data_IF_206091574704
#
_entry.id   IF_206091574704
#
_cell.length_a   1.000
_cell.length_b   1.000
_cell.length_c   1.000
_cell.angle_alpha   90.00
_cell.angle_beta   90.00
_cell.angle_gamma   90.00
#
_symmetry.space_group_name_H-M   'P 1'
#
loop_
_entity.id
_entity.type
_entity.pdbx_description
1 polymer ?
2 non-polymer ?
3 non-polymer ?
4 non-polymer ?
5 non-polymer ?
6 water ?
#
# COMPACT_ATOMS: atom_id res chain seq x y z
N UNK A 13 -10.92 -25.88 4.86
CA UNK A 13 -9.68 -25.14 4.63
C UNK A 13 -9.25 -24.41 5.90
N UNK A 14 -7.95 -24.48 6.24
CA UNK A 14 -7.47 -23.87 7.46
C UNK A 14 -7.44 -22.35 7.37
N UNK A 15 -7.77 -21.69 8.47
CA UNK A 15 -7.81 -20.24 8.55
C UNK A 15 -6.85 -19.76 9.64
N UNK A 16 -6.37 -18.53 9.46
CA UNK A 16 -5.51 -17.89 10.46
C UNK A 16 -5.89 -16.42 10.54
N UNK A 17 -5.95 -15.91 11.76
CA UNK A 17 -6.13 -14.50 12.04
C UNK A 17 -4.80 -13.89 12.46
N UNK A 18 -4.53 -12.67 12.01
CA UNK A 18 -3.30 -11.97 12.37
C UNK A 18 -3.66 -10.63 12.98
N UNK A 19 -3.07 -10.32 14.13
CA UNK A 19 -3.26 -9.05 14.81
C UNK A 19 -2.00 -8.22 14.63
N UNK A 20 -2.16 -6.95 14.27
CA UNK A 20 -1.03 -6.12 13.89
C UNK A 20 -1.15 -4.74 14.51
N UNK A 21 -0.12 -4.32 15.23
CA UNK A 21 0.02 -2.95 15.73
C UNK A 21 1.10 -2.21 14.95
N UNK A 22 1.08 -0.89 15.10
CA UNK A 22 2.18 -0.05 14.64
C UNK A 22 3.40 -0.23 15.53
N UNK A 23 4.58 -0.51 14.96
CA UNK A 23 5.79 -0.58 15.80
C UNK A 23 6.06 0.69 16.58
N UNK A 24 5.55 1.83 16.14
CA UNK A 24 5.70 3.05 16.90
C UNK A 24 4.71 3.17 18.05
N UNK A 25 3.62 2.37 18.08
CA UNK A 25 2.75 2.38 19.24
C UNK A 25 2.35 0.92 19.48
N UNK A 26 3.29 0.16 20.01
CA UNK A 26 3.23 -1.31 20.00
C UNK A 26 2.41 -1.79 21.18
N UNK A 27 1.10 -1.80 20.99
CA UNK A 27 0.16 -2.03 22.08
C UNK A 27 -0.36 -3.46 22.14
N UNK A 28 0.18 -4.37 21.33
CA UNK A 28 -0.32 -5.75 21.35
C UNK A 28 0.42 -6.53 22.43
N UNK A 29 0.07 -6.24 23.68
CA UNK A 29 0.70 -6.84 24.84
C UNK A 29 0.46 -8.34 24.85
N UNK A 30 1.32 -9.09 25.56
CA UNK A 30 1.06 -10.53 25.75
C UNK A 30 -0.34 -10.84 26.25
N UNK A 31 -0.77 -10.20 27.34
CA UNK A 31 -2.11 -10.44 27.89
C UNK A 31 -3.20 -10.17 26.86
N UNK A 32 -3.02 -9.15 26.03
CA UNK A 32 -4.02 -8.84 25.03
C UNK A 32 -4.11 -9.96 23.98
N UNK A 33 -2.96 -10.45 23.51
CA UNK A 33 -2.96 -11.53 22.53
C UNK A 33 -3.61 -12.80 23.08
N UNK A 34 -3.35 -13.11 24.36
CA UNK A 34 -3.98 -14.23 25.02
C UNK A 34 -5.49 -14.08 25.03
N UNK A 35 -5.96 -12.88 25.35
CA UNK A 35 -7.41 -12.68 25.44
C UNK A 35 -8.05 -12.77 24.06
N UNK A 36 -7.37 -12.25 23.04
CA UNK A 36 -7.91 -12.37 21.69
C UNK A 36 -8.09 -13.84 21.31
N UNK A 37 -7.04 -14.64 21.47
CA UNK A 37 -7.10 -16.03 21.03
C UNK A 37 -8.19 -16.80 21.77
N UNK A 38 -8.43 -16.48 23.04
CA UNK A 38 -9.52 -17.13 23.75
C UNK A 38 -10.87 -16.73 23.17
N UNK A 39 -10.98 -15.48 22.70
CA UNK A 39 -12.25 -15.01 22.14
C UNK A 39 -12.68 -15.83 20.92
N UNK A 40 -11.73 -16.45 20.22
CA UNK A 40 -12.04 -17.22 19.03
C UNK A 40 -11.85 -18.71 19.27
N UNK A 41 -11.76 -19.14 20.53
CA UNK A 41 -11.56 -20.54 20.87
C UNK A 41 -10.37 -21.11 20.09
N UNK A 42 -9.29 -20.35 20.05
CA UNK A 42 -8.16 -20.72 19.23
C UNK A 42 -7.38 -21.87 19.86
N UNK A 43 -6.64 -22.57 19.01
CA UNK A 43 -5.76 -23.64 19.46
C UNK A 43 -4.47 -23.09 20.07
N UNK A 44 -3.62 -22.50 19.24
CA UNK A 44 -2.39 -21.89 19.70
C UNK A 44 -2.33 -20.41 19.38
N UNK A 45 -1.21 -19.80 19.77
CA UNK A 45 -0.95 -18.40 19.49
C UNK A 45 0.54 -18.26 19.22
N UNK A 46 0.90 -17.68 18.06
CA UNK A 46 2.28 -17.59 17.62
C UNK A 46 2.66 -16.12 17.43
N UNK A 47 3.68 -15.67 18.15
CA UNK A 47 4.17 -14.30 18.06
C UNK A 47 5.10 -14.15 16.87
N UNK A 48 4.79 -13.20 15.99
CA UNK A 48 5.71 -12.86 14.90
C UNK A 48 6.67 -11.75 15.28
N UNK A 49 6.21 -10.79 16.09
CA UNK A 49 7.04 -9.75 16.68
C UNK A 49 6.45 -9.33 18.01
N UNK A 50 7.24 -9.37 19.07
CA UNK A 50 6.73 -9.03 20.40
C UNK A 50 6.10 -7.65 20.42
N UNK A 51 4.93 -7.56 21.06
CA UNK A 51 4.10 -6.36 21.19
C UNK A 51 3.64 -5.76 19.87
N UNK A 52 3.80 -6.47 18.75
CA UNK A 52 3.52 -5.87 17.45
C UNK A 52 2.59 -6.74 16.61
N UNK A 53 2.83 -8.05 16.55
CA UNK A 53 2.03 -8.88 15.66
C UNK A 53 2.05 -10.33 16.12
N UNK A 54 0.91 -11.01 15.96
CA UNK A 54 0.80 -12.42 16.32
C UNK A 54 -0.16 -13.14 15.37
N UNK A 55 0.05 -14.46 15.25
CA UNK A 55 -0.81 -15.34 14.46
C UNK A 55 -1.72 -16.13 15.40
N UNK A 56 -3.00 -16.21 15.06
CA UNK A 56 -3.97 -16.97 15.82
C UNK A 56 -4.68 -17.92 14.87
N UNK A 57 -4.27 -19.18 14.81
CA UNK A 57 -4.94 -20.15 13.94
C UNK A 57 -6.35 -20.44 14.44
N UNK A 58 -7.34 -20.16 13.61
CA UNK A 58 -8.72 -20.42 13.97
C UNK A 58 -9.00 -21.93 14.00
N UNK A 59 -9.86 -22.38 14.91
CA UNK A 59 -10.30 -23.78 14.84
C UNK A 59 -11.19 -24.02 13.63
N UNK A 60 -11.26 -25.28 13.23
CA UNK A 60 -11.92 -25.65 11.98
C UNK A 60 -13.43 -25.57 12.11
N UNK A 61 -14.05 -24.84 11.19
CA UNK A 61 -15.49 -24.67 11.17
C UNK A 61 -15.96 -23.25 11.40
N UNK A 62 -15.04 -22.32 11.63
CA UNK A 62 -15.40 -20.94 11.91
C UNK A 62 -15.32 -20.11 10.64
N UNK A 63 -16.39 -19.38 10.35
CA UNK A 63 -16.37 -18.40 9.27
C UNK A 63 -15.42 -17.27 9.63
N UNK A 64 -14.80 -16.69 8.59
CA UNK A 64 -13.91 -15.57 8.82
C UNK A 64 -14.65 -14.37 9.39
N UNK A 65 -15.93 -14.20 9.01
CA UNK A 65 -16.69 -13.05 9.50
C UNK A 65 -16.94 -13.13 11.00
N UNK A 66 -17.12 -14.34 11.53
CA UNK A 66 -17.24 -14.50 12.97
C UNK A 66 -15.96 -14.07 13.67
N UNK A 67 -14.84 -14.70 13.30
CA UNK A 67 -13.56 -14.40 13.96
C UNK A 67 -13.26 -12.91 13.89
N UNK A 68 -13.51 -12.28 12.73
CA UNK A 68 -13.23 -10.87 12.57
C UNK A 68 -13.97 -10.03 13.61
N UNK A 69 -15.29 -10.22 13.70
CA UNK A 69 -16.07 -9.42 14.63
C UNK A 69 -15.71 -9.76 16.07
N UNK A 70 -15.48 -11.04 16.35
CA UNK A 70 -15.09 -11.44 17.71
C UNK A 70 -13.78 -10.77 18.11
N UNK A 71 -12.80 -10.78 17.22
CA UNK A 71 -11.51 -10.18 17.57
C UNK A 71 -11.63 -8.68 17.68
N UNK A 72 -12.42 -8.05 16.81
CA UNK A 72 -12.53 -6.61 16.83
C UNK A 72 -13.22 -6.12 18.10
N UNK A 73 -14.22 -6.86 18.57
CA UNK A 73 -14.88 -6.49 19.82
C UNK A 73 -13.92 -6.61 21.00
N UNK A 74 -13.18 -7.74 21.07
CA UNK A 74 -12.19 -7.92 22.13
C UNK A 74 -11.15 -6.81 22.11
N UNK A 75 -10.74 -6.37 20.93
CA UNK A 75 -9.68 -5.38 20.82
C UNK A 75 -10.20 -3.95 20.78
N UNK A 76 -11.50 -3.74 20.97
CA UNK A 76 -12.07 -2.43 20.71
C UNK A 76 -11.42 -1.36 21.59
N UNK A 77 -11.08 -0.24 20.97
CA UNK A 77 -10.38 0.81 21.67
C UNK A 77 -8.87 0.73 21.57
N UNK A 78 -8.33 -0.35 21.00
CA UNK A 78 -6.89 -0.46 20.87
C UNK A 78 -6.47 -0.32 19.42
N UNK A 79 -5.32 0.31 19.16
CA UNK A 79 -4.86 0.52 17.78
C UNK A 79 -4.25 -0.74 17.19
N UNK A 80 -5.08 -1.74 16.93
CA UNK A 80 -4.62 -3.04 16.46
C UNK A 80 -5.49 -3.47 15.29
N UNK A 81 -4.88 -3.69 14.14
CA UNK A 81 -5.60 -4.18 12.97
C UNK A 81 -5.87 -5.67 13.10
N UNK A 82 -6.88 -6.14 12.37
CA UNK A 82 -7.26 -7.54 12.31
C UNK A 82 -7.42 -7.93 10.84
N UNK A 83 -6.81 -9.05 10.44
CA UNK A 83 -7.06 -9.66 9.14
C UNK A 83 -7.20 -11.17 9.33
N UNK A 84 -8.07 -11.78 8.51
CA UNK A 84 -8.26 -13.23 8.52
C UNK A 84 -8.14 -13.74 7.09
N UNK A 85 -7.43 -14.85 6.92
CA UNK A 85 -7.21 -15.40 5.59
C UNK A 85 -6.88 -16.90 5.72
N UNK A 86 -6.76 -17.56 4.57
CA UNK A 86 -6.33 -18.95 4.56
C UNK A 86 -4.83 -19.05 4.78
N UNK A 87 -4.41 -20.08 5.52
CA UNK A 87 -2.99 -20.17 5.88
C UNK A 87 -2.13 -20.47 4.66
N UNK A 88 -2.54 -21.42 3.83
CA UNK A 88 -1.81 -21.66 2.59
C UNK A 88 -1.83 -20.42 1.73
N UNK A 89 -0.85 -20.32 0.83
CA UNK A 89 -0.70 -19.17 -0.07
C UNK A 89 -0.80 -17.81 0.64
N UNK A 90 -0.31 -17.71 1.89
CA UNK A 90 -0.19 -16.40 2.53
C UNK A 90 0.98 -15.62 1.95
N UNK A 91 2.10 -16.30 1.78
CA UNK A 91 3.32 -15.64 1.32
C UNK A 91 3.22 -15.48 -0.18
N UNK A 92 3.27 -14.25 -0.65
CA UNK A 92 3.11 -13.94 -2.06
C UNK A 92 4.49 -13.77 -2.69
N UNK A 93 4.53 -13.85 -4.02
CA UNK A 93 5.79 -13.76 -4.78
C UNK A 93 5.82 -12.57 -5.71
N UNK A 94 4.82 -11.71 -5.66
CA UNK A 94 4.80 -10.43 -6.36
C UNK A 94 4.29 -9.39 -5.38
N UNK A 95 4.97 -8.24 -5.34
CA UNK A 95 4.46 -7.04 -4.68
C UNK A 95 4.20 -6.00 -5.76
N UNK A 96 3.02 -5.42 -5.76
CA UNK A 96 2.76 -4.23 -6.54
C UNK A 96 2.23 -3.16 -5.58
N UNK A 97 2.93 -2.03 -5.50
CA UNK A 97 2.65 -1.02 -4.50
C UNK A 97 2.41 0.33 -5.14
N UNK A 98 1.33 0.97 -4.73
CA UNK A 98 1.09 2.38 -4.97
C UNK A 98 2.24 3.23 -4.44
N UNK A 99 2.47 4.40 -5.05
CA UNK A 99 3.53 5.25 -4.50
C UNK A 99 3.04 6.37 -3.58
N UNK A 100 2.23 7.30 -4.10
CA UNK A 100 1.88 8.51 -3.36
C UNK A 100 1.00 8.18 -2.15
N UNK A 101 1.39 8.70 -0.99
CA UNK A 101 0.74 8.49 0.30
C UNK A 101 0.81 7.06 0.77
N UNK A 102 1.51 6.18 0.06
CA UNK A 102 1.71 4.79 0.47
C UNK A 102 3.17 4.52 0.78
N UNK A 103 4.07 4.57 -0.22
CA UNK A 103 5.49 4.41 0.07
C UNK A 103 6.21 5.72 0.38
N UNK A 104 5.59 6.87 0.11
CA UNK A 104 6.11 8.16 0.55
C UNK A 104 5.00 8.88 1.30
N UNK A 105 5.40 9.89 2.09
CA UNK A 105 4.42 10.64 2.86
C UNK A 105 3.57 11.61 2.08
N UNK A 106 3.96 11.94 0.86
CA UNK A 106 3.41 13.09 0.17
C UNK A 106 2.66 12.70 -1.11
N UNK A 107 1.96 13.67 -1.67
CA UNK A 107 1.45 13.63 -3.03
C UNK A 107 2.38 14.49 -3.88
N UNK A 108 3.15 13.87 -4.77
CA UNK A 108 4.11 14.65 -5.55
C UNK A 108 3.42 15.75 -6.33
N UNK A 109 2.21 15.50 -6.82
CA UNK A 109 1.50 16.51 -7.59
C UNK A 109 1.14 17.72 -6.72
N UNK A 110 0.75 17.48 -5.46
CA UNK A 110 0.48 18.62 -4.56
C UNK A 110 1.76 19.39 -4.26
N UNK A 111 2.88 18.69 -4.01
CA UNK A 111 4.14 19.39 -3.74
C UNK A 111 4.59 20.20 -4.95
N UNK A 112 4.47 19.64 -6.15
CA UNK A 112 4.73 20.43 -7.35
C UNK A 112 3.84 21.67 -7.42
N UNK A 113 2.55 21.52 -7.09
CA UNK A 113 1.64 22.65 -7.15
C UNK A 113 2.06 23.77 -6.21
N UNK A 114 2.70 23.43 -5.08
CA UNK A 114 3.26 24.44 -4.20
C UNK A 114 4.17 25.38 -4.97
N UNK A 115 5.04 24.83 -5.81
CA UNK A 115 5.98 25.64 -6.58
C UNK A 115 5.28 26.57 -7.57
N UNK A 116 3.99 26.36 -7.84
CA UNK A 116 3.21 27.29 -8.64
C UNK A 116 2.29 28.14 -7.76
N UNK A 117 2.49 28.10 -6.45
CA UNK A 117 1.62 28.83 -5.54
C UNK A 117 0.19 28.38 -5.56
N UNK A 118 -0.07 27.10 -5.86
CA UNK A 118 -1.45 26.60 -5.96
C UNK A 118 -1.62 25.27 -5.22
N UNK A 119 -0.97 25.11 -4.07
CA UNK A 119 -1.03 23.83 -3.37
C UNK A 119 -2.46 23.50 -2.95
N UNK A 120 -3.13 24.44 -2.31
CA UNK A 120 -4.44 24.15 -1.74
C UNK A 120 -5.46 23.84 -2.84
N UNK A 121 -5.41 24.60 -3.93
CA UNK A 121 -6.36 24.37 -5.01
C UNK A 121 -6.15 22.99 -5.64
N UNK A 122 -4.89 22.57 -5.79
CA UNK A 122 -4.64 21.27 -6.39
C UNK A 122 -4.88 20.16 -5.38
N UNK A 123 -4.50 20.38 -4.12
CA UNK A 123 -4.67 19.34 -3.11
C UNK A 123 -6.16 19.00 -2.92
N UNK A 124 -7.03 20.00 -3.07
CA UNK A 124 -8.46 19.73 -2.97
C UNK A 124 -8.94 18.84 -4.10
N UNK A 125 -8.37 18.99 -5.29
CA UNK A 125 -8.73 18.10 -6.39
C UNK A 125 -8.21 16.70 -6.12
N UNK A 126 -6.94 16.60 -5.71
CA UNK A 126 -6.33 15.31 -5.41
C UNK A 126 -7.16 14.52 -4.40
N UNK A 127 -7.63 15.19 -3.34
CA UNK A 127 -8.45 14.50 -2.34
C UNK A 127 -9.70 13.92 -2.98
N UNK A 128 -10.35 14.68 -3.87
CA UNK A 128 -11.52 14.16 -4.55
C UNK A 128 -11.19 13.00 -5.48
N UNK A 129 -10.03 13.06 -6.14
CA UNK A 129 -9.65 11.97 -7.04
C UNK A 129 -9.33 10.70 -6.27
N UNK A 130 -8.55 10.82 -5.20
CA UNK A 130 -8.22 9.62 -4.43
C UNK A 130 -9.41 9.08 -3.65
N UNK A 131 -10.43 9.89 -3.40
CA UNK A 131 -11.64 9.33 -2.82
C UNK A 131 -12.54 8.68 -3.85
N UNK A 132 -12.31 8.90 -5.15
CA UNK A 132 -13.14 8.36 -6.20
C UNK A 132 -14.30 9.23 -6.64
N UNK A 133 -14.33 10.50 -6.27
CA UNK A 133 -15.43 11.37 -6.68
C UNK A 133 -15.27 11.89 -8.10
N UNK A 134 -14.07 11.84 -8.65
CA UNK A 134 -13.79 12.23 -10.03
C UNK A 134 -12.88 11.17 -10.63
N UNK A 135 -12.97 10.99 -11.96
CA UNK A 135 -12.14 9.99 -12.60
C UNK A 135 -10.69 10.44 -12.60
N UNK A 136 -9.78 9.47 -12.47
CA UNK A 136 -8.38 9.83 -12.30
C UNK A 136 -7.86 10.67 -13.46
N UNK A 137 -8.18 10.29 -14.70
CA UNK A 137 -7.55 10.90 -15.87
C UNK A 137 -7.88 12.38 -16.02
N UNK A 138 -9.15 12.82 -16.00
CA UNK A 138 -9.41 14.26 -16.04
C UNK A 138 -8.93 15.00 -14.81
N UNK A 139 -8.94 14.35 -13.64
CA UNK A 139 -8.32 14.97 -12.46
C UNK A 139 -6.85 15.27 -12.70
N UNK A 140 -6.13 14.33 -13.30
CA UNK A 140 -4.70 14.52 -13.53
C UNK A 140 -4.41 15.65 -14.51
N UNK A 141 -5.12 15.67 -15.65
CA UNK A 141 -4.89 16.74 -16.64
C UNK A 141 -5.22 18.11 -16.06
N UNK A 142 -6.28 18.21 -15.26
CA UNK A 142 -6.63 19.49 -14.66
C UNK A 142 -5.55 19.95 -13.70
N UNK A 143 -4.98 19.04 -12.91
CA UNK A 143 -3.94 19.44 -11.97
C UNK A 143 -2.63 19.77 -12.67
N UNK A 144 -2.24 18.95 -13.65
CA UNK A 144 -0.96 19.13 -14.31
C UNK A 144 -0.97 20.39 -15.19
N UNK A 145 -2.11 20.75 -15.77
CA UNK A 145 -2.14 21.96 -16.59
C UNK A 145 -1.70 23.18 -15.79
N UNK A 146 -1.97 23.20 -14.48
CA UNK A 146 -1.58 24.33 -13.64
C UNK A 146 -0.08 24.39 -13.38
N UNK A 147 0.64 23.33 -13.73
CA UNK A 147 2.09 23.31 -13.62
C UNK A 147 2.79 23.87 -14.85
N UNK A 148 2.04 24.33 -15.85
CA UNK A 148 2.64 24.87 -17.07
C UNK A 148 3.63 25.97 -16.72
N UNK A 149 4.83 25.86 -17.30
CA UNK A 149 5.84 26.88 -17.18
C UNK A 149 6.86 26.66 -16.08
N UNK A 150 6.60 25.74 -15.16
CA UNK A 150 7.56 25.45 -14.12
C UNK A 150 8.88 24.97 -14.71
N UNK A 151 10.01 25.51 -14.26
CA UNK A 151 11.31 24.99 -14.73
C UNK A 151 11.49 23.55 -14.31
N UNK A 152 12.23 22.80 -15.12
CA UNK A 152 12.48 21.40 -14.80
C UNK A 152 13.26 21.22 -13.50
N UNK A 153 13.89 22.28 -12.99
CA UNK A 153 14.66 22.15 -11.75
C UNK A 153 13.78 21.89 -10.54
N UNK A 154 12.47 22.10 -10.64
CA UNK A 154 11.62 21.95 -9.47
C UNK A 154 11.46 20.49 -9.08
N UNK A 155 11.74 19.56 -10.00
CA UNK A 155 11.56 18.15 -9.69
C UNK A 155 12.62 17.68 -8.72
N UNK A 156 13.90 17.97 -9.01
CA UNK A 156 14.95 17.69 -8.03
C UNK A 156 14.71 18.44 -6.74
N UNK A 157 14.17 19.66 -6.82
CA UNK A 157 13.98 20.47 -5.64
C UNK A 157 12.99 19.84 -4.69
N UNK A 158 11.87 19.36 -5.22
CA UNK A 158 10.85 18.74 -4.37
C UNK A 158 11.34 17.42 -3.81
N UNK A 159 12.01 16.61 -4.64
CA UNK A 159 12.47 15.31 -4.20
C UNK A 159 13.46 15.45 -3.06
N UNK A 160 14.44 16.33 -3.21
CA UNK A 160 15.49 16.40 -2.21
C UNK A 160 15.08 17.13 -0.94
N UNK A 161 13.97 17.87 -0.93
CA UNK A 161 13.62 18.66 0.23
C UNK A 161 12.29 18.31 0.87
N UNK A 162 11.36 17.68 0.16
CA UNK A 162 10.04 17.49 0.73
C UNK A 162 9.50 16.07 0.67
N UNK A 163 10.18 15.15 0.01
CA UNK A 163 9.71 13.77 -0.10
C UNK A 163 10.37 12.90 0.96
N UNK A 164 9.56 12.17 1.72
CA UNK A 164 10.04 11.29 2.78
C UNK A 164 9.44 9.89 2.63
N UNK A 165 10.22 8.88 2.98
CA UNK A 165 9.81 7.49 2.87
C UNK A 165 8.88 7.08 4.01
N UNK A 166 7.88 6.26 3.69
CA UNK A 166 6.97 5.76 4.71
C UNK A 166 7.69 4.74 5.58
N UNK A 167 7.50 4.78 6.91
CA UNK A 167 8.14 3.76 7.77
C UNK A 167 7.78 2.34 7.33
N UNK A 168 8.79 1.47 7.29
CA UNK A 168 8.59 0.09 6.96
C UNK A 168 8.73 -0.25 5.49
N UNK A 169 8.77 0.74 4.59
CA UNK A 169 8.82 0.51 3.16
C UNK A 169 10.05 -0.28 2.73
N UNK A 170 11.24 0.25 3.02
CA UNK A 170 12.47 -0.49 2.67
C UNK A 170 12.50 -1.90 3.24
N UNK A 171 12.10 -2.07 4.50
CA UNK A 171 12.11 -3.41 5.09
C UNK A 171 11.15 -4.34 4.36
N UNK A 172 9.98 -3.82 3.96
CA UNK A 172 9.00 -4.65 3.25
C UNK A 172 9.58 -5.16 1.95
N UNK A 173 10.08 -4.24 1.10
CA UNK A 173 10.56 -4.62 -0.22
C UNK A 173 11.80 -5.51 -0.10
N UNK A 174 12.73 -5.13 0.76
CA UNK A 174 13.97 -5.91 0.87
C UNK A 174 13.71 -7.29 1.46
N UNK A 175 12.83 -7.42 2.46
CA UNK A 175 12.57 -8.74 3.01
C UNK A 175 11.87 -9.63 1.98
N UNK A 176 10.98 -9.04 1.19
CA UNK A 176 10.32 -9.81 0.15
C UNK A 176 11.30 -10.23 -0.95
N UNK A 177 12.16 -9.31 -1.40
CA UNK A 177 13.16 -9.69 -2.41
C UNK A 177 14.08 -10.76 -1.87
N UNK A 178 14.43 -10.68 -0.57
CA UNK A 178 15.26 -11.72 0.04
C UNK A 178 14.65 -13.10 -0.18
N UNK A 179 13.32 -13.19 -0.15
CA UNK A 179 12.64 -14.47 -0.32
C UNK A 179 12.15 -14.68 -1.76
N UNK A 180 12.78 -14.02 -2.73
CA UNK A 180 12.55 -14.30 -4.14
C UNK A 180 11.40 -13.56 -4.79
N UNK A 181 10.79 -12.60 -4.11
CA UNK A 181 9.65 -11.93 -4.73
C UNK A 181 10.11 -10.93 -5.78
N UNK A 182 9.20 -10.62 -6.70
CA UNK A 182 9.39 -9.55 -7.67
C UNK A 182 8.56 -8.35 -7.20
N UNK A 183 9.19 -7.17 -7.12
CA UNK A 183 8.55 -5.99 -6.52
C UNK A 183 8.45 -4.85 -7.53
N UNK A 184 7.26 -4.25 -7.65
CA UNK A 184 7.00 -3.19 -8.62
C UNK A 184 6.32 -2.01 -7.95
N UNK A 185 6.81 -0.82 -8.22
CA UNK A 185 6.21 0.42 -7.73
C UNK A 185 5.41 1.01 -8.87
N UNK A 186 4.08 1.08 -8.73
CA UNK A 186 3.21 1.35 -9.86
C UNK A 186 2.28 2.51 -9.46
N UNK A 187 2.39 3.63 -10.18
CA UNK A 187 1.90 4.91 -9.69
C UNK A 187 1.19 5.68 -10.82
N UNK A 188 0.16 6.43 -10.43
CA UNK A 188 -0.43 7.42 -11.30
C UNK A 188 0.33 8.73 -11.33
N UNK A 189 1.36 8.85 -10.49
CA UNK A 189 2.28 9.98 -10.52
C UNK A 189 3.28 9.89 -11.65
N UNK A 190 4.49 10.42 -11.42
CA UNK A 190 5.38 10.73 -12.53
C UNK A 190 6.70 9.96 -12.47
N UNK A 191 7.14 9.52 -13.65
CA UNK A 191 8.35 8.71 -13.77
C UNK A 191 9.55 9.39 -13.15
N UNK A 192 9.64 10.72 -13.27
CA UNK A 192 10.78 11.43 -12.71
C UNK A 192 10.84 11.27 -11.20
N UNK A 193 9.70 11.04 -10.54
CA UNK A 193 9.72 10.75 -9.12
C UNK A 193 9.89 9.26 -8.83
N UNK A 194 9.15 8.39 -9.54
CA UNK A 194 9.17 6.96 -9.22
C UNK A 194 10.53 6.35 -9.48
N UNK A 195 11.25 6.82 -10.49
CA UNK A 195 12.54 6.20 -10.77
C UNK A 195 13.51 6.39 -9.60
N UNK A 196 13.50 7.57 -8.96
CA UNK A 196 14.38 7.79 -7.81
C UNK A 196 13.86 7.10 -6.57
N UNK A 197 12.54 7.18 -6.33
CA UNK A 197 11.96 6.56 -5.13
C UNK A 197 12.16 5.05 -5.16
N UNK A 198 11.88 4.43 -6.31
CA UNK A 198 12.02 2.99 -6.44
C UNK A 198 13.44 2.55 -6.15
N UNK A 199 14.42 3.34 -6.60
CA UNK A 199 15.82 3.07 -6.30
C UNK A 199 16.12 3.19 -4.81
N UNK A 200 15.54 4.20 -4.15
CA UNK A 200 15.82 4.41 -2.73
C UNK A 200 15.27 3.26 -1.91
N UNK A 201 14.04 2.84 -2.20
CA UNK A 201 13.44 1.76 -1.43
C UNK A 201 13.98 0.40 -1.85
N UNK A 202 14.23 0.18 -3.15
CA UNK A 202 14.78 -1.08 -3.63
C UNK A 202 13.86 -1.94 -4.47
N UNK A 203 12.93 -1.33 -5.21
CA UNK A 203 12.03 -2.07 -6.09
C UNK A 203 12.79 -2.64 -7.29
N UNK A 204 12.23 -3.72 -7.85
CA UNK A 204 12.77 -4.25 -9.11
C UNK A 204 12.43 -3.38 -10.30
N UNK A 205 11.22 -2.79 -10.32
CA UNK A 205 10.86 -1.91 -11.42
C UNK A 205 9.80 -0.93 -10.97
N UNK A 206 9.62 0.11 -11.79
CA UNK A 206 8.56 1.07 -11.57
C UNK A 206 7.87 1.38 -12.90
N UNK A 207 6.64 1.87 -12.79
CA UNK A 207 5.85 2.31 -13.93
C UNK A 207 4.93 3.45 -13.49
N UNK A 208 4.96 4.57 -14.21
CA UNK A 208 4.18 5.75 -13.85
C UNK A 208 3.88 6.56 -15.10
N UNK A 209 3.12 7.64 -14.94
CA UNK A 209 2.88 8.58 -16.03
C UNK A 209 4.13 9.42 -16.31
N UNK A 210 4.04 10.29 -17.32
CA UNK A 210 5.19 11.06 -17.78
C UNK A 210 4.81 12.52 -18.05
N UNK A 211 5.47 13.44 -17.35
CA UNK A 211 5.31 14.86 -17.63
C UNK A 211 5.99 15.22 -18.94
N UNK A 212 5.32 16.04 -19.75
CA UNK A 212 5.91 16.53 -20.99
C UNK A 212 6.63 17.84 -20.70
N UNK A 213 7.77 18.05 -21.38
CA UNK A 213 8.53 19.29 -21.26
C UNK A 213 9.11 19.67 -22.61
N UNK A 214 9.48 20.95 -22.76
CA UNK A 214 10.06 21.47 -23.99
C UNK A 214 11.58 21.47 -23.99
N UNK A 215 12.22 20.87 -22.98
CA UNK A 215 13.64 20.95 -22.78
C UNK A 215 14.05 21.86 -21.63
N UNK A 216 13.25 22.87 -21.34
CA UNK A 216 13.52 23.73 -20.20
C UNK A 216 12.38 23.79 -19.20
N UNK A 217 11.12 23.79 -19.66
CA UNK A 217 9.97 23.95 -18.78
C UNK A 217 8.92 22.87 -19.02
N UNK A 218 8.07 22.66 -18.00
CA UNK A 218 6.92 21.77 -18.15
C UNK A 218 5.91 22.39 -19.10
N UNK A 219 5.38 21.57 -20.02
CA UNK A 219 4.34 22.04 -20.91
C UNK A 219 2.98 22.13 -20.24
N UNK A 220 2.80 21.43 -19.12
CA UNK A 220 1.51 21.35 -18.48
C UNK A 220 0.65 20.19 -18.96
N UNK A 221 1.21 19.26 -19.71
CA UNK A 221 0.48 18.10 -20.18
C UNK A 221 1.24 16.83 -19.81
N UNK A 222 0.54 15.72 -20.01
CA UNK A 222 1.01 14.38 -19.67
C UNK A 222 0.98 13.54 -20.94
N UNK A 223 1.94 12.64 -21.09
CA UNK A 223 1.94 11.72 -22.21
C UNK A 223 0.68 10.86 -22.20
N UNK A 224 0.06 10.74 -23.33
CA UNK A 224 -1.10 9.89 -23.44
C UNK A 224 -0.70 8.54 -24.02
N UNK A 225 -1.42 7.45 -23.71
CA UNK A 225 -2.62 7.36 -22.86
C UNK A 225 -2.23 7.43 -21.40
N UNK A 226 -3.06 8.08 -20.59
CA UNK A 226 -2.77 8.24 -19.18
C UNK A 226 -3.00 6.93 -18.46
N UNK A 227 -2.11 6.60 -17.52
CA UNK A 227 -2.24 5.41 -16.69
C UNK A 227 -3.13 5.73 -15.49
N UNK A 228 -4.29 5.09 -15.43
CA UNK A 228 -5.17 5.24 -14.29
C UNK A 228 -5.46 3.93 -13.59
N UNK A 229 -6.69 3.79 -13.12
CA UNK A 229 -7.08 2.64 -12.34
C UNK A 229 -6.90 1.33 -13.12
N UNK A 230 -7.41 1.31 -14.35
CA UNK A 230 -7.30 0.08 -15.14
C UNK A 230 -5.85 -0.22 -15.54
N UNK A 231 -5.00 0.79 -15.69
CA UNK A 231 -3.62 0.54 -16.07
C UNK A 231 -2.85 -0.16 -14.95
N UNK A 232 -3.25 0.03 -13.69
CA UNK A 232 -2.60 -0.72 -12.61
C UNK A 232 -2.99 -2.19 -12.67
N UNK A 233 -4.25 -2.48 -12.97
CA UNK A 233 -4.69 -3.85 -13.19
C UNK A 233 -3.88 -4.47 -14.33
N UNK A 234 -3.67 -3.72 -15.40
CA UNK A 234 -2.97 -4.26 -16.55
C UNK A 234 -1.50 -4.54 -16.24
N UNK A 235 -0.86 -3.65 -15.48
CA UNK A 235 0.53 -3.91 -15.11
C UNK A 235 0.63 -5.16 -14.22
N UNK A 236 -0.28 -5.32 -13.25
CA UNK A 236 -0.31 -6.54 -12.46
C UNK A 236 -0.44 -7.78 -13.34
N UNK A 237 -1.29 -7.73 -14.35
CA UNK A 237 -1.46 -8.87 -15.25
C UNK A 237 -0.18 -9.09 -16.04
N UNK A 238 0.42 -8.01 -16.56
CA UNK A 238 1.65 -8.13 -17.35
C UNK A 238 2.78 -8.73 -16.53
N UNK A 239 2.94 -8.28 -15.28
CA UNK A 239 4.02 -8.77 -14.43
C UNK A 239 3.87 -10.26 -14.14
N UNK A 240 2.68 -10.66 -13.67
CA UNK A 240 2.48 -12.06 -13.30
C UNK A 240 2.71 -12.98 -14.49
N UNK A 241 2.26 -12.58 -15.67
CA UNK A 241 2.45 -13.40 -16.85
C UNK A 241 3.92 -13.48 -17.22
N UNK A 242 4.65 -12.37 -17.09
CA UNK A 242 6.06 -12.34 -17.45
C UNK A 242 6.89 -13.22 -16.50
N UNK A 243 6.57 -13.22 -15.20
CA UNK A 243 7.36 -14.00 -14.26
C UNK A 243 6.80 -15.41 -14.10
N UNK A 244 5.86 -15.78 -14.96
CA UNK A 244 5.32 -17.15 -14.94
C UNK A 244 4.42 -17.47 -13.76
N UNK A 245 3.68 -16.49 -13.26
CA UNK A 245 2.74 -16.68 -12.15
C UNK A 245 1.36 -16.18 -12.58
N UNK A 246 0.48 -15.95 -11.60
CA UNK A 246 -0.85 -15.40 -11.79
C UNK A 246 -1.06 -14.31 -10.75
N UNK A 247 -2.00 -13.39 -10.97
CA UNK A 247 -2.22 -12.33 -9.97
C UNK A 247 -2.60 -12.85 -8.59
N UNK A 248 -3.12 -14.07 -8.52
CA UNK A 248 -3.36 -14.70 -7.22
C UNK A 248 -2.08 -14.80 -6.39
N UNK A 249 -0.92 -14.84 -7.05
CA UNK A 249 0.37 -14.90 -6.37
C UNK A 249 0.89 -13.53 -5.91
N UNK A 250 0.08 -12.47 -5.97
CA UNK A 250 0.53 -11.13 -5.69
C UNK A 250 -0.16 -10.53 -4.47
N UNK A 251 0.57 -9.70 -3.73
CA UNK A 251 0.00 -8.80 -2.75
C UNK A 251 0.09 -7.39 -3.34
N UNK A 252 -1.02 -6.63 -3.23
CA UNK A 252 -1.17 -5.27 -3.72
C UNK A 252 -1.57 -4.36 -2.57
N UNK A 253 -1.03 -3.14 -2.56
CA UNK A 253 -1.30 -2.21 -1.47
C UNK A 253 -1.46 -0.79 -2.01
N UNK A 254 -2.47 -0.08 -1.51
CA UNK A 254 -2.70 1.28 -1.92
C UNK A 254 -3.61 1.97 -0.93
N UNK A 255 -3.79 3.28 -1.16
CA UNK A 255 -4.66 4.13 -0.34
C UNK A 255 -5.81 4.77 -1.10
N UNK A 256 -5.81 4.72 -2.44
CA UNK A 256 -6.68 5.55 -3.23
C UNK A 256 -7.60 4.75 -4.15
N UNK A 257 -8.60 5.46 -4.69
CA UNK A 257 -9.58 4.83 -5.56
C UNK A 257 -8.93 4.20 -6.78
N UNK A 258 -7.88 4.83 -7.33
CA UNK A 258 -7.16 4.27 -8.48
C UNK A 258 -6.38 2.99 -8.14
N UNK A 259 -6.31 2.57 -6.89
CA UNK A 259 -5.68 1.31 -6.55
C UNK A 259 -6.67 0.16 -6.40
N UNK A 260 -7.98 0.46 -6.45
CA UNK A 260 -8.95 -0.57 -6.10
C UNK A 260 -9.01 -1.69 -7.14
N UNK A 261 -8.66 -1.40 -8.39
CA UNK A 261 -8.64 -2.45 -9.40
C UNK A 261 -7.61 -3.52 -9.07
N UNK A 262 -6.36 -3.10 -8.80
CA UNK A 262 -5.32 -4.06 -8.49
C UNK A 262 -5.51 -4.68 -7.10
N UNK A 263 -6.05 -3.91 -6.15
CA UNK A 263 -6.34 -4.46 -4.83
C UNK A 263 -7.35 -5.59 -4.93
N UNK A 264 -8.35 -5.42 -5.78
CA UNK A 264 -9.39 -6.44 -5.93
C UNK A 264 -8.91 -7.63 -6.76
N UNK A 265 -7.94 -7.46 -7.66
CA UNK A 265 -7.54 -8.60 -8.50
C UNK A 265 -6.48 -9.45 -7.81
N UNK A 266 -5.55 -8.84 -7.08
CA UNK A 266 -4.47 -9.56 -6.43
C UNK A 266 -5.02 -10.63 -5.48
N UNK A 267 -4.18 -11.64 -5.21
CA UNK A 267 -4.53 -12.64 -4.22
C UNK A 267 -4.73 -12.05 -2.84
N UNK A 268 -3.88 -11.10 -2.45
CA UNK A 268 -4.05 -10.34 -1.22
C UNK A 268 -4.01 -8.86 -1.58
N UNK A 269 -5.12 -8.16 -1.32
CA UNK A 269 -5.18 -6.73 -1.57
C UNK A 269 -5.46 -5.93 -0.31
N UNK A 270 -4.60 -4.96 -0.03
CA UNK A 270 -4.59 -4.25 1.24
C UNK A 270 -4.90 -2.77 1.00
N UNK A 271 -5.97 -2.28 1.62
CA UNK A 271 -6.21 -0.84 1.74
C UNK A 271 -5.46 -0.33 2.97
N UNK A 272 -4.37 0.40 2.76
CA UNK A 272 -3.50 0.89 3.83
C UNK A 272 -3.79 2.38 4.10
N UNK A 273 -4.25 2.69 5.31
CA UNK A 273 -4.62 4.06 5.66
C UNK A 273 -5.44 4.68 4.53
N UNK A 274 -6.43 3.94 4.08
CA UNK A 274 -7.13 4.32 2.87
C UNK A 274 -8.13 5.44 3.12
N UNK A 275 -8.40 6.19 2.05
CA UNK A 275 -9.50 7.15 2.01
C UNK A 275 -10.82 6.52 2.48
N UNK A 276 -11.71 7.31 3.07
CA UNK A 276 -12.91 6.70 3.71
C UNK A 276 -13.74 5.81 2.78
N UNK A 277 -14.02 6.28 1.55
CA UNK A 277 -14.79 5.50 0.60
C UNK A 277 -13.99 4.34 0.02
N UNK A 278 -12.67 4.45 -0.01
CA UNK A 278 -11.85 3.37 -0.51
C UNK A 278 -11.82 2.23 0.50
N UNK A 279 -11.51 2.52 1.76
CA UNK A 279 -11.50 1.47 2.77
C UNK A 279 -12.87 0.80 2.86
N UNK A 280 -13.93 1.58 2.68
CA UNK A 280 -15.27 1.02 2.64
C UNK A 280 -15.42 -0.10 1.61
N UNK A 281 -14.52 -0.20 0.64
CA UNK A 281 -14.67 -1.18 -0.43
C UNK A 281 -13.72 -2.36 -0.31
N UNK A 282 -12.65 -2.25 0.46
CA UNK A 282 -11.61 -3.27 0.43
C UNK A 282 -11.92 -4.40 1.41
N UNK A 283 -11.54 -5.61 1.00
CA UNK A 283 -11.74 -6.78 1.84
C UNK A 283 -10.81 -6.80 3.05
N UNK A 284 -9.59 -6.30 2.90
CA UNK A 284 -8.62 -6.37 3.97
C UNK A 284 -8.05 -4.97 4.15
N UNK A 285 -8.02 -4.48 5.38
CA UNK A 285 -7.60 -3.11 5.63
C UNK A 285 -6.63 -3.03 6.80
N UNK A 286 -5.65 -2.13 6.67
CA UNK A 286 -4.68 -1.82 7.71
C UNK A 286 -4.81 -0.33 8.01
N UNK A 287 -5.29 0.00 9.20
CA UNK A 287 -5.41 1.39 9.59
C UNK A 287 -4.42 1.82 10.68
N UNK A 288 -3.82 0.88 11.39
CA UNK A 288 -2.90 1.24 12.48
C UNK A 288 -1.44 0.95 12.18
N UNK A 289 -1.12 -0.20 11.58
CA UNK A 289 0.27 -0.55 11.33
C UNK A 289 0.90 0.25 10.19
N UNK A 290 2.20 0.06 10.04
CA UNK A 290 2.93 0.67 8.94
C UNK A 290 3.17 -0.43 7.89
N UNK A 291 4.08 -0.17 6.95
CA UNK A 291 4.23 -1.09 5.83
C UNK A 291 4.75 -2.47 6.27
N UNK A 292 5.37 -2.58 7.46
CA UNK A 292 5.74 -3.92 7.93
C UNK A 292 4.51 -4.78 8.19
N UNK A 293 3.34 -4.17 8.32
CA UNK A 293 2.11 -4.96 8.38
C UNK A 293 2.00 -5.95 7.23
N UNK A 294 2.43 -5.54 6.03
CA UNK A 294 2.32 -6.45 4.89
C UNK A 294 3.25 -7.66 5.07
N UNK A 295 4.33 -7.51 5.84
CA UNK A 295 5.18 -8.67 6.14
C UNK A 295 4.47 -9.65 7.06
N UNK A 296 3.77 -9.13 8.08
CA UNK A 296 3.08 -10.00 9.03
C UNK A 296 1.86 -10.65 8.40
N UNK A 297 1.15 -9.91 7.56
CA UNK A 297 0.05 -10.48 6.78
C UNK A 297 0.54 -11.73 6.05
N UNK A 298 1.78 -11.69 5.57
CA UNK A 298 2.32 -12.80 4.82
C UNK A 298 2.92 -13.88 5.71
N UNK A 299 2.89 -13.72 7.02
CA UNK A 299 3.37 -14.73 7.93
C UNK A 299 4.83 -14.65 8.30
N UNK A 300 5.53 -13.58 7.91
CA UNK A 300 6.93 -13.43 8.28
C UNK A 300 7.07 -13.11 9.76
N UNK A 301 8.15 -13.62 10.36
CA UNK A 301 8.56 -13.26 11.71
C UNK A 301 9.66 -12.21 11.61
N UNK A 302 9.80 -11.42 12.68
CA UNK A 302 10.91 -10.47 12.76
C UNK A 302 12.26 -11.12 12.46
N UNK A 303 12.43 -12.39 12.85
CA UNK A 303 13.70 -13.10 12.58
C UNK A 303 13.99 -13.21 11.09
N UNK A 304 12.99 -13.01 10.25
CA UNK A 304 13.12 -13.18 8.82
C UNK A 304 13.47 -11.87 8.13
N UNK A 305 13.31 -10.73 8.81
CA UNK A 305 13.42 -9.43 8.17
C UNK A 305 14.85 -9.14 7.75
N UNK A 306 14.99 -8.32 6.73
CA UNK A 306 16.27 -7.72 6.38
C UNK A 306 16.45 -6.47 7.21
N UNK A 307 17.44 -6.47 8.09
CA UNK A 307 17.75 -5.31 8.93
C UNK A 307 19.06 -4.63 8.51
X LIG B 1 -1.91 10.12 -5.93
X LIG B 1 -1.45 10.63 -7.24
X LIG B 1 -1.17 9.43 -8.18
X LIG B 1 -0.04 8.82 -7.69
X LIG B 1 -2.47 11.57 -7.86
X LIG B 1 -3.53 11.86 -7.28
X LIG B 1 -2.17 12.02 -9.02
X LIG B 1 -0.25 7.25 -6.86
X LIG B 1 1.21 6.83 -6.65
X LIG B 1 -1.08 7.62 -5.64
X LIG B 1 -1.04 6.46 -7.93
X LIG C 1 9.16 -12.26 18.58
X LIG C 1 9.99 -11.13 18.38
X LIG C 1 9.89 -13.58 18.30
X LIG C 1 9.42 -14.56 19.22
X LIG C 1 9.63 -14.04 16.86
X LIG C 1 10.58 -13.50 15.97
X LIG D 1 -1.83 6.81 -3.63
X LIG E 1 7.99 12.61 -15.45
X LIG F 1 -10.66 -6.14 -1.78
#
# INVERSE_FOLDING_TARGET
GPGSMLLSMSQQVSLVATLIANPAKAALAPSLGIKASAAVNATGLYWLADDIACDIPLPLGMEASEADASLRATLDGAPIDVVVQEQERRRKKILIADMDSTMIGQECIDELAEEAGLRDHVAAITARAMNGEIAFEPALRERVALLKGLPLSVIDKVISTRITLTPGGPQLVRTMRKHGAYTALVSGGFTSFTRRIAEMIGFNEERANRLIDDGTRLTGTVAEPILGREAKVEKLVEIAERVGLTPEDAIAVGDGANDLGMIQLAGTGVALHAKPAVAAQAKMRIDHGDLTALLYIQGYRKADFVQ
SEP N CA CB OG C O OXT P O1P O2P O3P
GOL C1 O1 C2 O2 C3 O3
CA CA
CL CL
CL CL
#
